data_IF_561417016181
#
_entry.id   IF_561417016181
#
_cell.length_a   1.000
_cell.length_b   1.000
_cell.length_c   1.000
_cell.angle_alpha   90.00
_cell.angle_beta   90.00
_cell.angle_gamma   90.00
#
_symmetry.space_group_name_H-M   'P 1'
#
loop_
_entity.id
_entity.type
_entity.pdbx_description
1 polymer ?
#
# COMPACT_ATOMS: atom_id res chain seq x y z
N UNK A 1 -0.15 17.19 -1.12
CA UNK A 1 -0.54 16.27 -0.43
C UNK A 1 -1.28 15.82 1.02
N UNK A 2 -0.91 16.55 2.21
CA UNK A 2 -1.64 16.69 3.20
C UNK A 2 -2.99 17.16 3.24
N UNK A 3 -3.62 18.17 2.22
CA UNK A 3 -4.58 18.60 2.21
C UNK A 3 -5.57 17.62 1.57
N UNK A 4 -4.79 16.71 0.34
CA UNK A 4 -5.63 15.44 -0.27
C UNK A 4 -5.99 14.58 0.52
N UNK A 5 -5.04 14.63 1.21
CA UNK A 5 -4.89 12.92 2.77
C UNK A 5 -6.17 13.75 3.60
N UNK A 6 -5.98 15.00 4.10
CA UNK A 6 -7.07 15.03 4.88
C UNK A 6 -8.47 15.17 4.13
N UNK A 7 -9.08 15.61 3.32
CA UNK A 7 -9.90 15.16 2.12
C UNK A 7 -10.58 13.87 2.76
N UNK A 8 -9.31 12.66 1.45
CA UNK A 8 -9.67 11.31 1.84
C UNK A 8 -9.95 10.61 3.06
N UNK A 9 -9.61 11.29 4.16
CA UNK A 9 -9.77 11.14 5.42
C UNK A 9 -11.11 11.22 6.14
N UNK A 10 -11.74 12.41 6.02
CA UNK A 10 -12.98 12.92 6.07
C UNK A 10 -13.77 12.43 5.52
N UNK A 11 -13.81 12.06 3.75
CA UNK A 11 -14.43 11.10 3.01
C UNK A 11 -14.73 9.77 4.19
N UNK A 12 -13.66 8.91 4.60
CA UNK A 12 -13.94 7.73 4.96
C UNK A 12 -14.60 7.63 6.19
N UNK A 13 -14.43 8.84 7.35
CA UNK A 13 -15.36 9.22 8.30
C UNK A 13 -17.00 8.90 8.02
N UNK A 14 -16.53 10.01 6.93
CA UNK A 14 -18.19 10.44 6.66
C UNK A 14 -18.91 8.88 6.10
N UNK A 15 -18.17 8.00 5.46
CA UNK A 15 -18.70 6.72 5.60
C UNK A 15 -18.55 5.93 6.29
N UNK A 16 -18.56 6.15 7.39
CA UNK A 16 -18.13 5.26 8.45
C UNK A 16 -17.43 4.08 8.33
N UNK A 17 -16.23 4.34 7.80
CA UNK A 17 -15.08 3.39 7.73
C UNK A 17 -14.51 3.04 9.54
N UNK A 18 -14.36 2.28 9.78
CA UNK A 18 -13.56 1.75 11.01
C UNK A 18 -11.94 2.64 10.59
N UNK A 19 -11.21 2.75 11.57
CA UNK A 19 -9.63 2.76 11.78
C UNK A 19 -9.21 1.85 10.80
N UNK A 20 -9.29 0.21 11.62
CA UNK A 20 -8.41 -1.03 10.70
C UNK A 20 -8.67 -0.82 9.86
N UNK A 21 -10.21 -1.24 9.03
CA UNK A 21 -10.26 -0.93 7.89
C UNK A 21 -9.52 -0.07 6.68
N UNK A 22 -9.43 1.29 7.09
CA UNK A 22 -9.29 2.32 6.66
C UNK A 22 -7.16 2.35 6.50
N UNK A 23 -6.85 1.59 7.33
CA UNK A 23 -5.67 1.12 7.41
C UNK A 23 -5.07 0.52 6.62
N UNK A 24 -5.98 -0.61 6.59
CA UNK A 24 -5.38 -2.03 5.33
C UNK A 24 -5.45 -1.75 4.23
N UNK A 25 -6.79 -0.82 3.90
CA UNK A 25 -7.09 -0.26 2.42
C UNK A 25 -5.74 0.41 2.24
N UNK A 26 -5.30 1.53 3.11
CA UNK A 26 -3.96 2.61 2.66
C UNK A 26 -2.83 1.61 2.78
N UNK A 27 -2.63 0.50 3.44
CA UNK A 27 -1.68 -0.44 3.52
C UNK A 27 -1.35 -0.73 1.95
N UNK A 28 -2.62 -1.65 1.39
CA UNK A 28 -2.90 -2.39 0.29
C UNK A 28 -2.49 -1.02 -0.84
N UNK A 29 -3.07 -0.52 -1.29
CA UNK A 29 -2.60 0.99 -2.11
C UNK A 29 -1.12 1.48 -2.29
N UNK A 30 -0.89 1.57 -1.11
CA UNK A 30 0.35 2.04 -1.05
C UNK A 30 1.42 1.22 -1.39
N UNK A 31 1.18 0.09 -0.97
CA UNK A 31 2.21 -1.30 -1.35
C UNK A 31 1.92 -1.35 -2.94
N UNK A 32 1.00 -1.57 -3.23
CA UNK A 32 0.55 -1.94 -4.93
C UNK A 32 1.02 -0.71 -5.50
N UNK A 33 1.07 0.14 -4.52
CA UNK A 33 1.59 1.06 -6.30
C UNK A 33 3.11 1.72 -6.20
N UNK A 34 3.77 1.24 -4.86
CA UNK A 34 5.28 1.66 -5.00
C UNK A 34 5.88 -0.07 -5.93
N UNK A 35 4.95 -1.05 -5.47
CA UNK A 35 5.41 -2.44 -6.65
C UNK A 35 4.84 -1.91 -7.71
N UNK A 36 4.12 -1.62 -8.22
CA UNK A 36 3.84 -1.28 -9.72
C UNK A 36 4.79 -0.49 -10.19
N UNK A 37 5.42 0.76 -9.24
CA UNK A 37 6.58 1.94 -9.81
C UNK A 37 7.84 0.70 -9.95
N UNK A 38 8.20 0.18 -9.14
CA UNK A 38 9.47 -1.13 -9.27
C UNK A 38 8.95 -2.22 -10.40
N UNK A 39 7.96 -2.06 -11.32
CA UNK A 39 7.99 -3.07 -11.85
C UNK A 39 8.01 -4.43 -11.51
N UNK A 40 7.12 -4.60 -10.38
CA UNK A 40 6.96 -5.80 -9.21
C UNK A 40 8.39 -6.34 -8.67
N UNK A 41 9.54 -5.67 -8.72
CA UNK A 41 10.71 -6.01 -8.08
C UNK A 41 10.35 -5.92 -6.73
N UNK A 42 10.38 -6.82 -5.80
CA UNK A 42 9.95 -6.18 -4.47
C UNK A 42 11.09 -6.25 -3.80
N UNK A 43 12.49 -6.44 -3.83
CA UNK A 43 13.63 -5.78 -3.41
C UNK A 43 13.41 -4.04 -3.44
N UNK A 44 13.00 -3.59 -4.45
CA UNK A 44 13.64 -1.81 -5.12
C UNK A 44 12.22 -1.32 -4.48
N UNK A 45 11.37 -2.41 -4.11
CA UNK A 45 9.85 -1.85 -3.01
C UNK A 45 9.98 -1.61 -2.09
N UNK A 46 10.69 -2.40 -1.98
CA UNK A 46 10.75 -2.75 0.28
C UNK A 46 11.86 -1.16 0.30
N UNK A 47 12.98 -1.23 -0.49
CA UNK A 47 13.64 -0.24 0.04
C UNK A 47 13.28 1.31 -0.63
N UNK A 48 12.15 1.48 -1.24
CA UNK A 48 11.22 2.68 -1.77
C UNK A 48 10.53 2.85 0.02
N UNK A 49 10.05 1.64 0.37
CA UNK A 49 9.43 2.03 1.27
C UNK A 49 9.82 2.22 2.65
N UNK A 50 11.30 2.05 2.48
CA UNK A 50 11.79 1.50 3.84
C UNK A 50 11.43 0.57 4.77
N UNK A 51 11.12 -0.35 4.08
CA UNK A 51 10.66 -1.84 4.75
C UNK A 51 11.91 -2.99 4.36
N UNK A 52 11.86 -3.79 5.24
CA UNK A 52 12.57 -4.83 5.37
C UNK A 52 11.96 -5.95 4.17
N UNK A 53 13.09 -6.65 3.13
CA UNK A 53 11.99 -7.50 2.25
C UNK A 53 11.48 -8.42 2.67
N UNK A 54 11.62 -9.21 3.62
CA UNK A 54 10.51 -10.40 4.09
C UNK A 54 9.29 -10.02 4.70
N UNK A 55 8.96 -8.34 5.47
CA UNK A 55 7.85 -7.75 5.78
C UNK A 55 7.30 -7.24 4.25
N UNK A 56 7.96 -7.00 3.18
CA UNK A 56 7.20 -6.75 2.14
C UNK A 56 6.77 -7.96 1.38
N UNK A 57 7.34 -9.00 1.68
CA UNK A 57 6.51 -10.36 0.67
C UNK A 57 5.93 -10.72 1.64
N UNK A 58 5.70 -10.55 3.01
CA UNK A 58 4.57 -10.96 3.46
C UNK A 58 3.17 -10.25 3.57
N UNK A 59 2.97 -8.60 3.27
CA UNK A 59 2.20 -7.82 3.19
C UNK A 59 2.32 -7.92 2.03
N UNK A 60 2.52 -8.57 0.63
CA UNK A 60 2.43 -8.73 -0.80
C UNK A 60 1.46 -10.39 -0.86
N UNK A 61 1.41 -10.93 0.47
CA UNK A 61 0.80 -12.22 0.03
C UNK A 61 -0.50 -12.09 0.73
N UNK A 62 -0.58 -11.56 1.86
CA UNK A 62 -1.50 -11.30 2.55
C UNK A 62 -2.25 -10.33 1.92
N UNK A 63 -2.49 -9.00 1.36
CA UNK A 63 -3.34 -8.55 0.47
C UNK A 63 -3.40 -8.98 -0.78
N UNK A 64 -2.80 -9.92 -1.45
CA UNK A 64 -2.64 -10.98 -2.63
C UNK A 64 -2.74 -9.85 -3.56
N UNK A 65 -1.38 -8.60 -3.36
CA UNK A 65 -0.95 -7.96 -4.74
C UNK A 65 -0.84 -8.46 -5.99
N UNK A 66 -0.78 -7.93 -7.04
CA UNK A 66 -0.43 -8.84 -8.23
C UNK A 66 0.96 -7.95 -7.92
N UNK A 67 1.85 -8.63 -8.95
CA UNK A 67 3.26 -8.62 -9.16
C UNK A 67 3.49 -7.88 -10.60
N UNK A 68 2.60 -6.87 -11.16
CA UNK A 68 2.27 -6.55 -12.65
C UNK A 68 3.84 -6.13 -12.97
N UNK A 69 3.82 -6.62 -14.18
CA UNK A 69 5.61 -6.03 -14.51
C UNK A 69 6.62 -6.50 -14.18
N UNK A 70 6.61 -7.81 -13.31
CA UNK A 70 7.52 -9.01 -13.39
C UNK A 70 7.52 -9.85 -14.72
N UNK A 71 8.96 -9.93 -14.41
CA UNK A 71 9.27 -10.85 -15.91
C UNK A 71 8.71 -12.23 -15.46
#
# INVERSE_FOLDING_TARGET
MRDQLEKLVHEMLERGIRYEDAKREFERVFIAKALARCRGNLCKAADVLGLHRNTMTRKVTEYRIKRKGAA
#
